data_IF_709206064466
#
_entry.id   IF_709206064466
#
_cell.length_a   1.000
_cell.length_b   1.000
_cell.length_c   1.000
_cell.angle_alpha   90.00
_cell.angle_beta   90.00
_cell.angle_gamma   90.00
#
_symmetry.space_group_name_H-M   'P 1'
#
loop_
_entity.id
_entity.type
_entity.pdbx_description
1 polymer ?
#
# COMPACT_ATOMS: atom_id res chain seq x y z
N UNK A 1 -4.24 -1.04 11.99
CA UNK A 1 -3.49 -0.55 11.26
C UNK A 1 -3.22 0.99 11.79
N UNK A 2 -1.66 0.94 11.70
CA UNK A 2 -0.84 2.51 11.72
C UNK A 2 -0.06 1.77 10.95
N UNK A 3 1.05 3.74 10.76
CA UNK A 3 2.02 3.33 9.69
C UNK A 3 3.69 2.66 10.39
N UNK A 4 3.66 2.88 11.88
CA UNK A 4 4.45 2.45 12.76
C UNK A 4 4.60 0.91 12.48
N UNK A 5 3.29 0.29 12.92
CA UNK A 5 3.12 -1.26 13.22
C UNK A 5 2.90 -1.96 11.84
N UNK A 6 3.12 -1.59 10.55
CA UNK A 6 2.93 -2.10 9.60
C UNK A 6 4.24 -1.82 9.16
N UNK A 7 5.37 -0.82 9.28
CA UNK A 7 6.59 -0.74 8.93
C UNK A 7 7.11 -1.85 9.49
N UNK A 8 6.75 -1.98 11.15
CA UNK A 8 7.35 -3.42 11.90
C UNK A 8 7.23 -4.42 11.49
N UNK A 9 6.12 -4.94 11.09
CA UNK A 9 5.76 -6.05 10.58
C UNK A 9 6.26 -6.22 9.23
N UNK A 10 6.15 -5.61 8.42
CA UNK A 10 7.00 -5.83 7.25
C UNK A 10 8.46 -5.79 7.26
N UNK A 11 9.26 -5.08 8.29
CA UNK A 11 10.04 -5.50 8.36
C UNK A 11 11.15 -6.66 9.28
N UNK A 12 10.31 -7.42 10.12
CA UNK A 12 10.11 -8.45 10.53
C UNK A 12 9.77 -9.58 9.26
N UNK A 13 8.49 -9.70 8.55
CA UNK A 13 8.10 -10.03 7.77
C UNK A 13 9.76 -10.79 6.69
N UNK A 14 10.54 -9.45 6.30
CA UNK A 14 11.81 -9.09 5.26
C UNK A 14 12.56 -9.94 5.83
N UNK A 15 12.99 -9.97 7.36
CA UNK A 15 13.86 -10.85 8.06
C UNK A 15 13.98 -11.84 8.48
N UNK A 16 12.58 -12.54 8.61
CA UNK A 16 12.63 -13.67 8.34
C UNK A 16 12.21 -14.48 7.21
N UNK A 17 12.09 -14.22 6.06
CA UNK A 17 12.50 -14.51 4.71
C UNK A 17 13.60 -15.57 4.39
N UNK A 18 13.29 -16.66 4.35
CA UNK A 18 14.84 -17.23 3.38
C UNK A 18 15.48 -16.20 2.47
N UNK A 19 16.75 -16.24 2.44
CA UNK A 19 17.56 -15.21 1.47
C UNK A 19 17.18 -15.31 -0.10
N UNK A 20 17.16 -16.06 -0.21
CA UNK A 20 16.24 -16.23 -1.71
C UNK A 20 15.05 -15.72 -1.97
N UNK A 21 14.07 -15.84 -1.18
CA UNK A 21 12.65 -14.80 -0.75
C UNK A 21 12.78 -13.54 -0.50
N UNK A 22 14.22 -12.74 -0.08
CA UNK A 22 14.01 -11.72 0.01
C UNK A 22 13.94 -10.73 -0.72
N UNK A 23 12.89 -9.59 -0.65
CA UNK A 23 12.92 -8.52 -1.48
C UNK A 23 13.95 -8.00 -1.81
N UNK A 24 14.31 -7.37 -3.01
CA UNK A 24 15.41 -7.01 -3.23
C UNK A 24 15.57 -5.26 -2.43
N UNK A 25 16.48 -4.69 -2.01
CA UNK A 25 16.31 -3.18 -1.65
C UNK A 25 15.43 -2.26 -2.43
N UNK A 26 15.60 -1.91 -3.83
CA UNK A 26 14.47 -1.54 -4.32
C UNK A 26 13.26 -1.69 -4.48
N UNK A 27 13.13 -2.76 -3.65
CA UNK A 27 11.51 -3.42 -3.97
C UNK A 27 11.00 -2.57 -2.48
N UNK A 28 12.14 -3.61 -1.42
CA UNK A 28 11.88 -2.89 0.19
C UNK A 28 11.65 -0.98 0.14
N UNK A 29 12.43 -0.70 -0.45
CA UNK A 29 12.71 1.03 -0.46
C UNK A 29 11.37 1.83 -1.27
N UNK A 30 10.73 0.68 -2.32
CA UNK A 30 9.72 0.73 -2.78
C UNK A 30 8.17 1.05 -1.78
N UNK A 31 7.98 -0.17 -1.16
CA UNK A 31 7.10 -0.56 -0.48
C UNK A 31 7.30 0.65 1.43
N UNK A 32 7.82 0.89 1.45
CA UNK A 32 8.33 1.65 2.46
C UNK A 32 7.67 3.37 1.66
N UNK A 33 8.24 3.72 0.39
CA UNK A 33 7.60 4.97 0.01
C UNK A 33 5.55 4.88 0.10
N UNK A 34 5.61 3.58 -0.67
CA UNK A 34 4.23 3.37 -1.10
C UNK A 34 3.04 3.64 0.31
N UNK A 35 3.72 2.82 1.01
CA UNK A 35 3.46 2.78 2.52
C UNK A 35 3.01 4.11 3.57
N UNK A 36 4.32 5.41 3.26
CA UNK A 36 4.02 6.86 3.28
C UNK A 36 3.32 7.25 2.62
N UNK A 37 2.82 7.00 1.33
CA UNK A 37 2.16 7.80 0.40
C UNK A 37 0.75 6.94 0.92
N UNK A 38 0.13 5.53 1.37
CA UNK A 38 -1.25 5.48 1.79
C UNK A 38 -1.44 6.66 3.00
N UNK A 39 -0.51 6.63 3.53
CA UNK A 39 -0.79 7.06 5.10
C UNK A 39 -0.85 8.43 5.12
N UNK A 40 -0.17 9.35 4.10
CA UNK A 40 -0.76 10.62 3.80
C UNK A 40 -1.80 10.65 2.74
N UNK A 41 -2.38 9.77 2.49
CA UNK A 41 -4.12 10.36 1.69
C UNK A 41 -4.93 9.22 2.97
N UNK A 42 -4.79 8.87 4.18
CA UNK A 42 -5.42 8.27 4.77
C UNK A 42 -6.73 9.60 5.31
N UNK A 43 -7.78 8.60 5.31
CA UNK A 43 -8.99 9.56 5.46
C UNK A 43 -9.49 10.24 7.35
N UNK A 44 -9.77 10.77 7.80
CA UNK A 44 -10.25 10.71 9.09
C UNK A 44 -11.68 10.22 9.02
N UNK A 45 -12.11 9.79 10.05
CA UNK A 45 -13.30 9.42 10.13
C UNK A 45 -14.27 9.56 11.23
N UNK A 46 -15.60 9.14 11.23
CA UNK A 46 -16.53 10.32 12.47
C UNK A 46 -16.01 9.79 13.70
N UNK A 47 -14.97 8.16 13.88
CA UNK A 47 -14.81 7.48 15.25
C UNK A 47 -13.52 8.37 15.51
N UNK A 48 -12.54 9.30 14.43
CA UNK A 48 -11.35 9.95 14.92
C UNK A 48 -10.22 9.31 14.88
N UNK A 49 -10.59 8.09 13.67
CA UNK A 49 -10.06 7.00 13.30
C UNK A 49 -9.29 7.33 11.56
N UNK A 50 -8.06 7.45 11.55
CA UNK A 50 -7.43 7.75 10.01
C UNK A 50 -7.47 6.09 9.55
N UNK A 51 -7.99 6.48 8.13
CA UNK A 51 -8.40 5.42 7.22
C UNK A 51 -7.68 5.04 6.30
N UNK A 52 -7.14 4.01 6.10
CA UNK A 52 -6.11 3.97 5.15
C UNK A 52 -6.75 3.33 3.51
N UNK A 53 -6.45 4.43 2.47
CA UNK A 53 -7.53 4.18 0.90
C UNK A 53 -7.21 2.64 0.89
N UNK A 54 -7.87 1.94 0.10
CA UNK A 54 -7.52 0.36 -0.52
C UNK A 54 -7.17 1.04 -1.90
N UNK A 55 -7.12 1.68 -2.46
CA UNK A 55 -6.93 2.44 -3.73
C UNK A 55 -6.18 3.72 -3.46
N UNK A 56 -4.83 3.99 -4.22
CA UNK A 56 -4.41 5.43 -3.86
C UNK A 56 -3.34 5.43 -5.17
N UNK A 57 -2.88 6.98 -5.50
CA UNK A 57 -2.62 7.15 -6.49
C UNK A 57 -0.76 7.43 -6.48
N UNK A 58 -0.17 7.42 -6.85
CA UNK A 58 1.18 7.69 -7.19
C UNK A 58 1.61 8.50 -8.46
N UNK A 59 2.54 9.91 -8.61
CA UNK A 59 2.41 10.26 -9.64
C UNK A 59 4.04 9.40 -10.20
N UNK A 60 4.04 8.62 -11.57
CA UNK A 60 5.71 8.11 -11.96
C UNK A 60 6.57 8.70 -11.41
N UNK A 61 6.22 10.14 -11.89
CA UNK A 61 7.97 11.35 -12.29
C UNK A 61 8.16 11.00 -11.05
N UNK A 62 6.96 10.59 -9.79
CA UNK A 62 7.60 11.18 -7.95
C UNK A 62 8.59 9.94 -7.61
N UNK A 63 8.24 8.84 -8.22
CA UNK A 63 8.98 7.30 -7.73
C UNK A 63 10.05 7.83 -8.57
N UNK A 64 10.29 7.56 -10.26
CA UNK A 64 11.45 8.10 -10.88
C UNK A 64 12.81 8.88 -10.22
N UNK A 65 11.95 9.79 -10.33
CA UNK A 65 12.93 10.92 -9.19
C UNK A 65 13.62 10.78 -8.02
N UNK A 66 12.47 9.92 -7.00
CA UNK A 66 13.06 9.55 -5.74
C UNK A 66 13.69 8.62 -5.69
N UNK A 67 13.78 7.50 -6.65
CA UNK A 67 14.44 6.18 -6.44
C UNK A 67 15.82 6.49 -7.46
N UNK A 68 15.75 7.85 -8.54
CA UNK A 68 16.83 7.90 -9.08
C UNK A 68 17.09 7.00 -10.04
N UNK A 69 15.97 6.35 -10.20
CA UNK A 69 15.66 4.78 -11.30
C UNK A 69 15.30 4.86 -12.38
N UNK A 70 15.59 4.13 -13.48
CA UNK A 70 14.78 3.70 -14.63
C UNK A 70 13.04 3.02 -14.27
N UNK A 71 12.38 3.49 -15.45
CA UNK A 71 10.96 2.97 -14.79
C UNK A 71 11.09 1.37 -15.36
N UNK A 72 12.07 0.99 -16.32
CA UNK A 72 12.00 -0.44 -15.81
C UNK A 72 12.69 -1.23 -14.62
N UNK A 73 13.51 -0.41 -13.56
CA UNK A 73 13.64 -1.15 -12.56
C UNK A 73 12.00 -0.89 -11.16
N UNK A 74 11.64 0.09 -11.73
CA UNK A 74 10.49 0.39 -10.79
C UNK A 74 9.54 -0.42 -11.41
N UNK A 75 9.19 -0.83 -12.12
CA UNK A 75 8.53 -2.32 -12.60
C UNK A 75 8.80 -3.75 -12.10
N UNK A 76 10.29 -3.95 -11.81
CA UNK A 76 10.46 -4.87 -11.11
C UNK A 76 10.64 -4.84 -9.88
N UNK A 77 10.66 -3.97 -9.06
CA UNK A 77 10.39 -3.61 -7.86
C UNK A 77 9.01 -3.75 -7.80
N UNK A 78 8.02 -3.30 -8.11
CA UNK A 78 6.33 -3.36 -8.45
C UNK A 78 6.13 -5.26 -8.58
N UNK A 79 7.01 -5.93 -9.16
CA UNK A 79 6.45 -7.15 -9.73
C UNK A 79 6.84 -8.19 -8.25
N UNK A 80 8.36 -7.62 -8.03
CA UNK A 80 8.69 -8.37 -6.78
C UNK A 80 8.24 -8.54 -5.76
N UNK A 81 7.51 -7.06 -5.17
CA UNK A 81 5.79 -7.05 -4.15
C UNK A 81 4.76 -7.50 -4.74
N UNK A 82 4.39 -7.52 -5.86
CA UNK A 82 3.26 -7.93 -6.20
C UNK A 82 3.19 -10.07 -5.97
N UNK A 83 4.25 -10.23 -6.37
CA UNK A 83 4.22 -11.48 -6.41
C UNK A 83 4.90 -12.17 -4.96
N UNK A 84 4.84 -11.46 -3.77
CA UNK A 84 5.62 -11.67 -2.72
C UNK A 84 4.10 -11.07 -1.61
N UNK A 85 2.86 -10.82 -2.58
CA UNK A 85 1.86 -10.61 -2.40
C UNK A 85 1.48 -9.56 -1.21
N UNK A 86 2.46 -8.37 -1.15
CA UNK A 86 2.14 -7.03 -0.34
C UNK A 86 1.68 -5.99 -1.19
N UNK A 87 1.55 -6.35 -2.50
CA UNK A 87 1.23 -5.24 -3.36
C UNK A 87 -0.09 -5.35 -4.38
N UNK A 88 -0.85 -4.73 -4.55
CA UNK A 88 -1.67 -4.67 -5.99
C UNK A 88 -1.52 -3.48 -6.69
N UNK A 89 -0.94 -4.09 -8.36
CA UNK A 89 -0.68 -2.68 -9.05
C UNK A 89 -1.93 -2.71 -10.29
N UNK A 90 -2.33 -1.22 -10.91
CA UNK A 90 -3.27 -1.47 -11.95
C UNK A 90 -2.69 0.13 -12.32
N UNK A 91 -1.59 -0.78 -13.78
CA UNK A 91 -1.15 -0.28 -14.87
C UNK A 91 -1.68 1.11 -14.72
N UNK A 92 -1.08 2.53 -15.14
CA UNK A 92 -2.11 3.71 -15.81
C UNK A 92 -1.59 3.18 -17.73
N UNK A 93 -2.97 3.41 -18.19
CA UNK A 93 -3.09 3.50 -19.38
C UNK A 93 -3.21 5.17 -19.90
N UNK A 94 -2.34 4.96 -21.01
CA UNK A 94 -2.18 6.78 -21.25
C UNK A 94 -3.57 7.56 -22.12
N UNK A 95 -3.63 8.43 -21.27
CA UNK A 95 -4.89 9.65 -21.27
C UNK A 95 -6.11 9.03 -20.63
N UNK A 96 -6.02 7.68 -20.19
CA UNK A 96 -7.53 7.54 -19.47
C UNK A 96 -7.76 6.78 -18.52
N UNK A 97 -6.31 6.30 -17.75
CA UNK A 97 -6.19 5.91 -16.38
C UNK A 97 -5.05 6.18 -15.71
N UNK A 98 -4.93 6.45 -14.53
CA UNK A 98 -4.01 6.82 -13.42
C UNK A 98 -3.05 5.27 -13.07
N UNK A 99 -2.23 5.44 -12.75
CA UNK A 99 -1.94 4.03 -12.50
C UNK A 99 -2.15 3.80 -10.59
N UNK A 100 -2.87 2.95 -10.02
CA UNK A 100 -3.17 2.43 -9.14
C UNK A 100 -2.60 1.32 -8.09
N UNK A 101 -2.57 1.70 -6.89
CA UNK A 101 -1.96 1.02 -5.93
C UNK A 101 -2.45 0.07 -4.40
N UNK A 102 -2.50 -0.66 -4.22
CA UNK A 102 -3.44 -1.45 -3.11
C UNK A 102 -2.21 -1.90 -2.54
N UNK A 103 -1.87 -1.28 -1.04
CA UNK A 103 -0.85 -2.35 -0.19
C UNK A 103 -1.91 -3.34 0.28
N UNK A 104 -1.09 -4.57 0.66
CA UNK A 104 -1.85 -5.55 1.64
C UNK A 104 -1.87 -5.18 2.64
N UNK A 105 -2.30 -5.09 3.65
CA UNK A 105 -1.65 -4.91 4.76
C UNK A 105 -1.16 -6.21 5.61
N UNK A 106 -0.23 -6.54 6.74
CA UNK A 106 -0.01 -7.46 7.51
C UNK A 106 -0.77 -7.37 8.99
N UNK A 107 -1.79 -6.14 9.12
CA UNK A 107 -3.35 -6.75 10.09
C UNK A 107 -3.58 -7.63 9.36
N UNK A 108 -4.15 -8.51 10.17
CA UNK A 108 -5.55 -9.69 9.66
C UNK A 108 -6.56 -9.76 10.42
N UNK A 109 -6.77 -8.58 10.96
CA UNK A 109 -7.93 -8.05 11.38
C UNK A 109 -8.50 -7.30 10.51
N UNK A 110 -8.40 -6.39 9.30
CA UNK A 110 -8.60 -5.33 8.85
C UNK A 110 -9.14 -5.75 7.22
N UNK A 111 -10.32 -5.48 6.74
CA UNK A 111 -10.68 -5.64 4.79
C UNK A 111 -11.17 -4.91 4.15
N UNK A 112 -10.80 -4.63 3.13
CA UNK A 112 -12.12 -3.89 2.51
C UNK A 112 -13.45 -3.38 2.91
N UNK A 113 -13.59 -2.24 3.22
CA UNK A 113 -14.78 -1.68 3.93
C UNK A 113 -15.01 -0.16 3.18
N UNK A 114 -16.15 0.39 2.71
CA UNK A 114 -17.06 1.43 2.12
C UNK A 114 -17.48 2.41 3.16
N UNK A 115 -17.03 3.39 3.46
CA UNK A 115 -17.00 4.32 4.58
C UNK A 115 -17.85 5.99 4.06
N UNK A 116 -18.40 6.09 4.30
CA UNK A 116 -18.75 7.90 4.24
C UNK A 116 -17.61 8.70 4.45
N UNK A 117 -17.07 9.58 4.05
CA UNK A 117 -16.00 10.14 5.02
C UNK A 117 -16.79 11.90 5.17
N UNK A 118 -16.20 12.69 5.79
CA UNK A 118 -16.93 13.76 6.44
C UNK A 118 -17.27 14.86 5.06
N UNK A 119 -17.18 14.40 3.78
CA UNK A 119 -17.62 15.13 2.88
C UNK A 119 -18.95 14.18 2.26
N UNK A 120 -19.64 12.97 2.67
CA UNK A 120 -20.49 12.61 2.38
C UNK A 120 -20.23 11.68 1.48
N UNK A 121 -18.49 11.70 0.80
CA UNK A 121 -18.25 10.25 -0.10
C UNK A 121 -18.15 9.27 0.04
N UNK A 122 -18.34 8.32 -0.58
CA UNK A 122 -18.37 6.89 -0.32
C UNK A 122 -16.91 6.37 -0.51
N UNK A 123 -15.89 5.98 -0.04
CA UNK A 123 -14.26 5.62 -0.33
C UNK A 123 -14.19 4.13 0.46
N UNK A 124 -13.41 3.96 -0.26
CA UNK A 124 -13.00 2.36 -0.11
C UNK A 124 -11.71 2.37 0.82
N UNK A 125 -11.77 1.81 1.74
CA UNK A 125 -11.05 1.96 2.81
C UNK A 125 -10.60 0.74 3.83
N UNK A 126 -9.57 0.36 4.18
CA UNK A 126 -9.57 -0.51 5.14
C UNK A 126 -10.11 -0.43 6.63
N UNK A 127 -11.18 -1.07 7.02
CA UNK A 127 -11.95 -1.25 8.06
C UNK A 127 -11.97 -2.70 9.11
N UNK A 128 -11.54 -2.32 10.43
CA UNK A 128 -11.38 -3.68 11.16
C UNK A 128 -12.61 -4.73 11.09
N UNK A 129 -12.39 -5.62 10.83
CA UNK A 129 -13.35 -6.79 10.80
C UNK A 129 -13.13 -7.38 12.07
N UNK A 130 -14.41 -8.06 12.92
CA UNK A 130 -14.83 -8.81 13.96
C UNK A 130 -14.57 -10.31 13.49
N UNK A 131 -12.99 -10.69 14.41
CA UNK A 131 -12.64 -12.06 13.40
C UNK A 131 -13.47 -13.31 14.13
N UNK A 132 -14.64 -12.56 15.03
CA UNK A 132 -15.20 -14.01 16.20
C UNK A 132 -16.77 -13.85 15.69
N UNK A 133 -17.09 -12.85 14.91
CA UNK A 133 -18.88 -12.99 14.60
C UNK A 133 -18.85 -14.50 13.63
N UNK A 134 -18.64 -15.71 13.53
CA UNK A 134 -19.03 -17.08 12.94
C UNK A 134 -18.93 -17.84 14.15
#
# INVERSE_FOLDING_TARGET
MNFFSELEAFIEWQSDLPADRKLSEGAVALWIYLLYRCNCCALPSIDGRWLWRVEFFVRPEGIERLFGRSERNIRRYRKELVDAGRLKYQKAVKNRRKGVYTLIPFADNVAPTRLKNLADETVSVFGLVDKYAG
#
